data_IF_913534051522
#
_entry.id   IF_913534051522
#
_cell.length_a   1.000
_cell.length_b   1.000
_cell.length_c   1.000
_cell.angle_alpha   90.00
_cell.angle_beta   90.00
_cell.angle_gamma   90.00
#
_symmetry.space_group_name_H-M   'P 1'
#
loop_
_entity.id
_entity.type
_entity.pdbx_description
1 polymer ?
#
# COMPACT_ATOMS: atom_id res chain seq x y z
N UNK A 1 5.52 20.77 -8.09
CA UNK A 1 4.71 19.98 -9.05
C UNK A 1 4.76 18.19 -7.92
N UNK A 2 5.69 18.04 -7.59
CA UNK A 2 6.63 16.88 -7.17
C UNK A 2 6.28 16.13 -5.47
N UNK A 3 6.02 17.56 -4.27
CA UNK A 3 5.77 17.12 -3.23
C UNK A 3 4.34 16.70 -3.09
N UNK A 4 3.28 17.00 -4.48
CA UNK A 4 2.09 16.57 -4.83
C UNK A 4 2.00 15.35 -4.40
N UNK A 5 2.28 14.36 -5.14
CA UNK A 5 1.81 13.35 -4.90
C UNK A 5 2.19 11.99 -3.84
N UNK A 6 3.65 12.44 -3.16
CA UNK A 6 3.73 11.62 -2.10
C UNK A 6 2.28 12.59 -1.16
N UNK A 7 1.84 13.49 -1.00
CA UNK A 7 0.72 14.30 -0.16
C UNK A 7 -0.56 13.29 -0.56
N UNK A 8 -0.69 13.80 -1.92
CA UNK A 8 -2.08 13.13 -2.70
C UNK A 8 -2.45 11.81 -2.55
N UNK A 9 -1.46 10.78 -2.67
CA UNK A 9 -1.38 9.52 -2.48
C UNK A 9 -1.47 9.20 -1.48
N UNK A 10 -0.97 9.36 -0.19
CA UNK A 10 -0.83 9.46 1.38
C UNK A 10 -2.83 9.88 1.78
N UNK A 11 -3.39 10.69 1.30
CA UNK A 11 -4.31 11.79 1.84
C UNK A 11 -5.93 10.61 0.58
N UNK A 12 -5.57 10.39 -0.50
CA UNK A 12 -6.42 9.55 -1.30
C UNK A 12 -6.18 7.86 -0.28
N UNK A 13 -5.45 7.44 0.35
CA UNK A 13 -5.03 5.99 0.90
C UNK A 13 -6.11 6.44 2.30
N UNK A 14 -5.82 7.89 2.79
CA UNK A 14 -6.16 8.01 4.00
C UNK A 14 -8.03 8.17 3.74
N UNK A 15 -8.30 8.83 2.90
CA UNK A 15 -9.81 9.00 2.81
C UNK A 15 -10.88 7.69 2.10
N UNK A 16 -10.07 6.76 1.56
CA UNK A 16 -10.25 5.47 1.39
C UNK A 16 -10.34 4.30 2.94
N UNK A 17 -9.23 4.66 3.56
CA UNK A 17 -9.85 4.26 5.02
C UNK A 17 -10.82 4.85 5.84
N UNK A 18 -11.20 5.97 5.86
CA UNK A 18 -12.21 6.68 6.18
C UNK A 18 -13.35 6.35 6.12
N UNK A 19 -13.10 6.14 4.68
CA UNK A 19 -14.66 6.01 3.83
C UNK A 19 -14.85 4.23 4.31
N UNK A 20 -14.17 3.81 4.20
CA UNK A 20 -14.17 1.56 4.65
C UNK A 20 -14.77 1.92 6.01
N UNK A 21 -14.20 2.78 6.98
CA UNK A 21 -14.35 2.60 8.50
C UNK A 21 -15.66 3.24 8.56
N UNK A 22 -16.34 4.18 8.23
CA UNK A 22 -17.47 5.10 7.48
C UNK A 22 -18.95 3.65 7.02
N UNK A 23 -18.34 2.87 6.91
CA UNK A 23 -19.01 1.78 6.40
C UNK A 23 -19.39 1.06 4.78
N UNK A 24 -18.64 1.79 4.23
CA UNK A 24 -18.34 1.26 2.90
C UNK A 24 -18.19 0.26 2.45
N UNK A 25 -18.50 -0.97 1.61
CA UNK A 25 -18.04 -2.39 1.54
C UNK A 25 -16.91 -2.26 0.71
N UNK A 26 -16.03 -1.36 0.61
CA UNK A 26 -14.54 -1.10 -0.51
C UNK A 26 -13.55 -2.24 -0.04
N UNK A 27 -13.62 -2.94 1.22
CA UNK A 27 -12.34 -4.18 1.13
C UNK A 27 -13.13 -5.34 0.48
N UNK A 28 -12.16 -6.34 -0.17
CA UNK A 28 -12.47 -7.70 -0.40
C UNK A 28 -13.44 -8.12 0.08
N UNK A 29 -14.39 -8.97 -0.63
CA UNK A 29 -15.45 -9.47 0.20
C UNK A 29 -16.77 -8.70 1.26
N UNK A 30 -16.67 -7.43 0.33
CA UNK A 30 -17.81 -6.16 0.63
C UNK A 30 -17.73 -5.92 1.74
N UNK A 31 -16.56 -6.23 2.58
CA UNK A 31 -16.49 -5.48 4.07
C UNK A 31 -15.94 -3.91 4.40
N UNK A 32 -16.81 -3.02 5.22
CA UNK A 32 -16.70 -1.97 6.39
C UNK A 32 -17.01 -2.02 7.31
N UNK A 33 -17.04 -0.99 7.66
CA UNK A 33 -17.72 -0.11 8.95
C UNK A 33 -16.20 -0.34 10.03
N UNK A 34 -16.71 0.30 11.35
CA UNK A 34 -15.82 0.00 12.89
C UNK A 34 -15.47 -1.01 13.17
N UNK A 35 -16.21 -2.22 12.97
CA UNK A 35 -16.02 -3.89 13.01
C UNK A 35 -14.88 -4.03 12.59
N UNK A 36 -13.96 -3.42 11.38
CA UNK A 36 -12.65 -3.56 10.63
C UNK A 36 -11.65 -3.45 12.25
N UNK A 37 -11.88 -2.50 13.15
CA UNK A 37 -11.20 -1.93 13.69
C UNK A 37 -10.45 -3.08 15.13
N UNK A 38 -11.91 -3.84 14.80
CA UNK A 38 -11.45 -5.16 16.15
C UNK A 38 -10.70 -6.33 15.15
N UNK A 39 -10.96 -6.38 14.22
CA UNK A 39 -10.39 -7.47 13.48
C UNK A 39 -9.09 -7.65 13.29
N UNK A 40 -8.74 -8.90 12.67
CA UNK A 40 -7.32 -9.07 12.38
C UNK A 40 -6.75 -8.18 11.44
N UNK A 41 -7.40 -7.88 10.70
CA UNK A 41 -7.39 -6.66 9.31
C UNK A 41 -7.18 -4.93 10.06
N UNK A 42 -6.86 -4.99 11.16
CA UNK A 42 -6.70 -3.75 11.71
C UNK A 42 -5.17 -3.05 11.42
N UNK A 43 -3.92 -3.66 11.55
CA UNK A 43 -3.15 -3.45 11.07
C UNK A 43 -2.90 -2.84 9.66
N UNK A 44 -3.33 -4.06 8.76
CA UNK A 44 -3.38 -3.27 7.73
C UNK A 44 -4.11 -2.46 6.85
N UNK A 45 -5.06 -1.76 7.52
CA UNK A 45 -6.02 -0.58 7.65
C UNK A 45 -5.57 0.77 8.04
N UNK A 46 -4.21 0.64 9.01
CA UNK A 46 -3.44 1.73 9.63
C UNK A 46 -2.86 1.74 8.41
N UNK A 47 -1.79 0.93 8.18
CA UNK A 47 -0.81 0.43 7.23
C UNK A 47 -1.30 1.02 5.85
N UNK A 48 -2.30 0.80 4.95
CA UNK A 48 -2.81 1.58 4.07
C UNK A 48 -2.14 3.27 3.62
N UNK A 49 -2.38 4.01 4.63
CA UNK A 49 -2.18 5.52 4.53
C UNK A 49 -0.42 5.48 4.36
N UNK A 50 0.00 4.58 5.57
CA UNK A 50 1.62 4.31 5.49
C UNK A 50 2.07 3.67 4.53
N UNK A 51 1.76 3.25 3.59
CA UNK A 51 2.33 1.94 2.33
C UNK A 51 2.23 3.54 1.36
N UNK A 52 1.06 4.05 1.08
CA UNK A 52 0.95 5.14 0.04
C UNK A 52 1.55 5.97 0.28
N UNK A 53 1.94 6.90 1.63
CA UNK A 53 3.12 7.68 2.19
C UNK A 53 4.75 7.48 1.06
N UNK A 54 5.10 6.02 2.09
CA UNK A 54 6.38 5.77 1.83
C UNK A 54 6.62 5.35 0.42
N UNK A 55 5.69 4.54 -0.78
CA UNK A 55 5.61 4.44 -1.84
C UNK A 55 5.51 5.49 -2.82
N UNK A 56 5.21 6.56 -2.57
CA UNK A 56 5.32 8.13 -3.35
C UNK A 56 6.74 8.35 -2.76
N UNK A 57 6.91 8.39 -1.48
CA UNK A 57 8.17 8.68 -1.18
C UNK A 57 9.67 8.26 -1.64
N UNK A 58 9.69 7.10 -2.06
CA UNK A 58 10.25 6.35 -2.42
C UNK A 58 10.37 6.50 -3.98
N UNK A 59 9.17 6.30 -4.89
CA UNK A 59 8.95 7.27 -5.67
C UNK A 59 9.85 8.28 -6.43
N UNK A 60 9.90 9.30 -5.25
CA UNK A 60 10.80 10.67 -5.50
C UNK A 60 11.96 10.80 -5.14
N UNK A 61 12.35 9.57 -4.04
CA UNK A 61 14.01 9.52 -3.89
C UNK A 61 14.75 8.89 -4.71
N UNK A 62 14.04 7.79 -5.15
CA UNK A 62 14.80 6.66 -6.36
C UNK A 62 14.79 7.08 -7.70
N UNK A 63 15.93 7.59 -7.75
CA UNK A 63 16.04 8.30 -9.34
C UNK A 63 16.61 7.20 -10.30
N UNK A 64 16.22 5.98 -10.55
CA UNK A 64 16.72 5.31 -11.64
C UNK A 64 15.59 5.43 -12.59
N UNK A 65 15.66 4.84 -13.68
CA UNK A 65 14.22 4.45 -15.07
C UNK A 65 12.91 4.25 -13.91
N UNK A 66 11.81 4.85 -14.35
CA UNK A 66 10.49 4.92 -14.42
C UNK A 66 10.81 2.99 -14.01
N UNK A 67 10.78 2.33 -14.65
CA UNK A 67 10.48 0.76 -14.12
C UNK A 67 10.75 0.90 -12.83
N UNK A 68 12.22 0.55 -12.85
CA UNK A 68 12.46 0.06 -11.64
C UNK A 68 12.52 0.94 -10.49
N UNK A 69 12.04 2.05 -10.45
CA UNK A 69 11.64 2.75 -9.36
C UNK A 69 10.55 2.40 -8.88
N UNK A 70 9.86 2.30 -9.92
CA UNK A 70 8.45 1.62 -9.96
C UNK A 70 8.03 0.51 -8.75
N UNK A 71 9.21 -0.21 -9.24
CA UNK A 71 9.29 -1.36 -8.57
C UNK A 71 9.70 -1.40 -7.35
N UNK A 72 10.73 -0.44 -6.73
CA UNK A 72 11.38 -1.02 -5.73
C UNK A 72 10.39 0.55 -4.81
N UNK A 73 9.39 1.03 -5.13
CA UNK A 73 9.03 2.06 -4.46
C UNK A 73 7.32 1.13 -4.01
N UNK A 74 6.83 0.61 -4.77
CA UNK A 74 5.81 -0.25 -4.82
C UNK A 74 6.40 -1.64 -3.83
N UNK A 75 7.37 -2.34 -3.68
CA UNK A 75 7.98 -3.33 -2.90
C UNK A 75 8.02 -2.68 -1.40
N UNK A 76 8.68 -1.63 -1.43
CA UNK A 76 9.10 -0.94 -0.19
C UNK A 76 7.65 -0.43 0.12
N UNK A 77 6.64 0.31 -0.27
CA UNK A 77 5.54 0.99 0.33
C UNK A 77 4.76 -0.08 0.47
N UNK A 78 4.40 -1.06 -0.83
CA UNK A 78 3.19 -2.10 -0.75
C UNK A 78 3.27 -3.31 -0.05
N UNK A 79 4.48 -3.44 0.11
CA UNK A 79 5.03 -4.75 0.71
C UNK A 79 5.47 -4.85 2.06
N UNK A 80 6.83 -3.66 2.15
CA UNK A 80 7.15 -3.70 3.42
C UNK A 80 6.47 -2.85 4.56
N UNK A 81 6.22 -1.42 4.12
CA UNK A 81 5.85 -0.53 5.13
C UNK A 81 3.97 -1.10 5.60
N UNK A 82 3.90 -1.74 4.69
CA UNK A 82 2.14 -2.38 4.79
C UNK A 82 2.29 -3.88 5.70
N UNK A 83 3.31 -4.55 5.13
CA UNK A 83 2.93 -5.35 6.18
C UNK A 83 3.49 -5.47 7.79
N UNK A 84 4.31 -4.93 7.80
CA UNK A 84 5.23 -4.00 9.44
C UNK A 84 3.62 -4.69 10.15
N UNK A 85 3.16 -2.77 9.97
CA UNK A 85 2.03 -2.74 11.09
C UNK A 85 0.82 -4.02 10.76
N UNK A 86 0.50 -4.68 9.43
CA UNK A 86 -0.34 -5.57 9.29
C UNK A 86 -0.20 -6.81 10.16
N UNK A 87 0.95 -7.29 10.15
CA UNK A 87 1.63 -8.56 10.88
C UNK A 87 1.51 -8.32 12.76
N UNK A 88 1.91 -6.90 12.84
CA UNK A 88 1.73 -6.37 14.56
C UNK A 88 0.29 -6.48 14.81
N UNK A 89 -0.94 -6.28 13.78
CA UNK A 89 -1.93 -6.05 14.40
C UNK A 89 -2.63 -7.68 14.21
N UNK A 90 -2.11 -8.03 13.46
CA UNK A 90 -3.26 -9.49 13.44
C UNK A 90 -2.23 -10.03 14.48
N UNK A 91 -0.99 -10.26 14.94
CA UNK A 91 -0.65 -10.97 15.80
C UNK A 91 -1.11 -10.73 17.35
N UNK A 92 -1.52 -9.03 17.33
CA UNK A 92 -2.17 -8.03 18.90
C UNK A 92 -3.80 -9.05 18.69
N UNK A 93 -4.10 -8.92 18.10
CA UNK A 93 -5.38 -9.44 17.50
C UNK A 93 -5.52 -10.63 17.72
N UNK A 94 -5.51 -12.07 16.93
CA UNK A 94 -5.26 -12.86 17.47
C UNK A 94 -4.50 -14.02 18.50
N UNK A 95 -4.02 -12.87 19.24
CA UNK A 95 -2.96 -13.73 20.45
C UNK A 95 -1.81 -14.77 20.25
N UNK A 96 -1.67 -14.27 19.30
CA UNK A 96 -0.65 -15.07 18.18
C UNK A 96 1.02 -14.44 18.60
N UNK A 97 1.98 -15.40 18.27
CA UNK A 97 2.95 -14.67 17.69
C UNK A 97 3.33 -14.37 16.46
N UNK A 98 4.46 -13.07 16.68
CA UNK A 98 4.63 -12.67 15.09
C UNK A 98 5.00 -13.21 14.08
N UNK A 99 5.62 -14.67 14.13
CA UNK A 99 5.70 -15.91 13.49
C UNK A 99 4.70 -16.24 12.99
N UNK A 100 3.81 -16.95 13.62
CA UNK A 100 2.63 -17.44 13.37
C UNK A 100 1.51 -15.96 12.55
N UNK A 101 1.68 -15.12 13.15
CA UNK A 101 0.64 -14.07 12.12
C UNK A 101 1.52 -13.70 10.57
N UNK A 102 2.83 -13.68 10.54
CA UNK A 102 3.55 -13.53 9.09
C UNK A 102 3.28 -14.90 8.28
N UNK A 103 3.27 -15.98 9.10
CA UNK A 103 2.74 -17.22 8.42
C UNK A 103 1.17 -17.33 7.79
N UNK A 104 0.44 -16.43 8.79
CA UNK A 104 -1.08 -16.42 8.06
C UNK A 104 -1.12 -15.23 6.79
N UNK A 105 -0.45 -14.59 6.59
CA UNK A 105 -0.28 -13.20 5.44
C UNK A 105 0.86 -14.21 4.52
N UNK A 106 1.26 -15.08 4.52
CA UNK A 106 2.59 -15.10 3.59
C UNK A 106 1.78 -15.86 2.32
N UNK A 107 0.95 -16.14 2.51
CA UNK A 107 0.48 -16.67 1.26
C UNK A 107 -0.16 -15.33 0.10
N UNK A 108 -0.51 -14.28 0.55
CA UNK A 108 -1.00 -12.75 0.26
C UNK A 108 0.43 -12.04 -0.13
N UNK A 109 1.53 -12.90 0.26
CA UNK A 109 2.88 -11.85 -0.04
C UNK A 109 3.38 -12.12 -1.77
N UNK A 110 2.59 -13.32 -2.29
CA UNK A 110 3.05 -14.07 -3.81
C UNK A 110 2.63 -13.07 -4.37
N UNK A 111 0.99 -13.19 -4.01
CA UNK A 111 -0.27 -12.08 -5.03
C UNK A 111 0.06 -10.48 -4.96
N UNK A 112 0.42 -10.23 -3.90
CA UNK A 112 1.24 -8.45 -3.46
C UNK A 112 2.32 -8.27 -4.92
N UNK A 113 3.46 -9.43 -4.60
CA UNK A 113 4.48 -9.66 -5.31
C UNK A 113 4.15 -9.76 -6.84
N UNK A 114 3.00 -10.04 -7.43
CA UNK A 114 2.51 -9.93 -8.50
C UNK A 114 1.99 -8.60 -9.32
N UNK A 115 0.76 -8.09 -8.52
CA UNK A 115 0.95 -6.45 -7.96
C UNK A 115 1.75 -5.57 -8.26
N UNK A 116 3.08 -6.01 -7.21
CA UNK A 116 4.32 -4.74 -7.55
C UNK A 116 4.64 -4.99 -9.21
N UNK A 117 4.89 -5.93 -9.71
CA UNK A 117 5.23 -6.22 -11.28
C UNK A 117 4.18 -5.62 -11.76
N UNK A 118 3.15 -6.07 -12.00
CA UNK A 118 1.83 -5.27 -12.55
C UNK A 118 2.06 -3.66 -12.62
N UNK A 119 2.26 -2.69 -11.71
CA UNK A 119 2.48 -1.66 -11.10
C UNK A 119 3.65 -0.93 -11.61
N UNK A 120 4.39 -1.66 -11.70
CA UNK A 120 5.80 -1.39 -12.42
C UNK A 120 5.49 -1.30 -13.64
N UNK A 121 5.08 -1.79 -14.59
CA UNK A 121 4.82 -1.92 -16.03
C UNK A 121 3.42 -0.61 -16.24
N UNK A 122 2.32 -1.00 -15.56
CA UNK A 122 1.52 0.27 -15.73
C UNK A 122 1.87 1.54 -15.50
N UNK A 123 2.96 1.81 -14.76
CA UNK A 123 3.55 2.69 -13.89
C UNK A 123 4.45 3.21 -15.43
N UNK A 124 5.30 2.64 -15.69
CA UNK A 124 5.94 2.46 -16.93
C UNK A 124 4.83 3.08 -17.92
N UNK A 125 3.90 2.37 -18.81
CA UNK A 125 3.20 2.59 -19.75
C UNK A 125 2.36 3.82 -19.54
N UNK A 126 2.29 4.24 -18.67
CA UNK A 126 1.39 5.90 -18.18
C UNK A 126 2.61 6.72 -18.61
N UNK A 127 3.76 6.29 -17.99
CA UNK A 127 5.07 7.54 -18.26
C UNK A 127 5.09 7.71 -19.89
N UNK A 128 5.03 6.38 -20.53
CA UNK A 128 5.23 6.96 -22.10
C UNK A 128 4.24 7.93 -22.84
N UNK A 129 2.74 7.08 -22.29
CA UNK A 129 2.02 7.50 -22.56
C UNK A 129 1.83 9.82 -22.37
N UNK A 130 2.13 9.81 -21.25
CA UNK A 130 1.76 10.81 -20.28
C UNK A 130 2.81 11.26 -19.39
N UNK A 131 3.68 11.79 -19.89
CA UNK A 131 5.17 11.50 -18.88
C UNK A 131 4.90 12.70 -17.55
N UNK A 132 4.32 13.88 -17.64
CA UNK A 132 3.78 15.10 -17.14
C UNK A 132 2.68 14.48 -15.67
N UNK A 133 2.29 12.92 -15.59
CA UNK A 133 1.45 12.56 -15.05
C UNK A 133 2.45 11.40 -13.92
N UNK A 134 3.46 11.07 -14.27
CA UNK A 134 4.27 10.40 -13.14
C UNK A 134 5.31 11.36 -12.61
N UNK A 135 4.54 12.47 -12.04
CA UNK A 135 5.01 13.78 -11.49
C UNK A 135 6.59 13.50 -10.98
N UNK A 136 6.61 12.78 -10.42
CA UNK A 136 8.22 12.60 -9.43
C UNK A 136 9.31 12.62 -10.18
N UNK A 137 9.05 13.35 -11.34
CA UNK A 137 10.32 12.74 -12.23
C UNK A 137 10.33 14.30 -13.66
N UNK A 138 9.27 15.04 -13.28
CA UNK A 138 9.91 16.01 -14.32
C UNK A 138 10.70 17.12 -13.51
#
# INVERSE_FOLDING_TARGET
ALPICVKRGGAAALLFVVLTLAGLPLLAGGRGGLGLLSGPSVGFIIGFPIAAFVTGWMMERVQMNVLTSSFIAALTGGVIALYIPGVIGMALVLDKSLLAAFGLVSAFVIGDLVKVIICGFVTQAIYRAQPDKVLSRA
#
